data_IF_587364829687
#
_entry.id   IF_587364829687
#
_cell.length_a   1.000
_cell.length_b   1.000
_cell.length_c   1.000
_cell.angle_alpha   90.00
_cell.angle_beta   90.00
_cell.angle_gamma   90.00
#
_symmetry.space_group_name_H-M   'P 1'
#
loop_
_entity.id
_entity.type
_entity.pdbx_description
1 polymer ?
#
# COMPACT_ATOMS: atom_id res chain seq x y z
N UNK A 1 -6.76 -12.00 -17.64
CA UNK A 1 -7.84 -12.99 -16.74
C UNK A 1 -8.77 -12.61 -16.92
N UNK A 2 -9.85 -13.28 -16.90
CA UNK A 2 -11.60 -13.15 -16.15
C UNK A 2 -11.74 -13.69 -15.02
N UNK A 3 -12.63 -13.23 -14.17
CA UNK A 3 -13.56 -13.85 -12.88
C UNK A 3 -14.59 -13.13 -13.27
N UNK A 4 -15.42 -14.48 -13.23
CA UNK A 4 -17.00 -14.59 -13.57
C UNK A 4 -17.93 -14.05 -12.47
N UNK A 5 -18.78 -12.98 -12.33
CA UNK A 5 -19.50 -12.46 -11.21
C UNK A 5 -20.86 -12.56 -11.41
N UNK A 6 -21.85 -12.49 -10.62
CA UNK A 6 -23.60 -12.79 -10.94
C UNK A 6 -23.79 -11.54 -10.88
N UNK A 7 -22.97 -10.46 -10.39
CA UNK A 7 -23.80 -8.83 -10.22
C UNK A 7 -23.70 -8.38 -11.64
N UNK A 8 -24.70 -7.29 -11.82
CA UNK A 8 -24.68 -5.95 -12.49
C UNK A 8 -23.78 -5.29 -12.26
N UNK A 9 -22.77 -5.61 -12.39
CA UNK A 9 -21.30 -5.27 -12.18
C UNK A 9 -20.39 -5.77 -12.40
N UNK A 10 -18.96 -4.34 -12.96
CA UNK A 10 -18.16 -5.05 -14.05
C UNK A 10 -17.06 -4.07 -13.40
N UNK A 11 -15.78 -4.81 -13.41
CA UNK A 11 -14.67 -3.82 -13.39
C UNK A 11 -13.34 -3.94 -14.50
N UNK A 12 -13.31 -3.73 -14.55
CA UNK A 12 -11.40 -3.69 -15.25
C UNK A 12 -10.38 -3.37 -15.18
N UNK A 13 -9.32 -4.04 -14.89
CA UNK A 13 -7.64 -3.65 -14.15
C UNK A 13 -6.43 -3.83 -15.12
N UNK A 14 -5.41 -2.09 -16.10
CA UNK A 14 -4.42 -2.00 -16.50
C UNK A 14 -3.60 -2.38 -15.02
N UNK A 15 -2.61 -3.12 -15.06
CA UNK A 15 -1.65 -4.11 -13.96
C UNK A 15 -0.41 -3.78 -14.93
N UNK A 16 0.61 -2.76 -14.00
CA UNK A 16 2.03 -2.66 -14.92
C UNK A 16 2.56 -2.65 -13.65
N UNK A 17 3.27 -4.34 -13.64
CA UNK A 17 3.94 -4.92 -12.92
C UNK A 17 5.61 -4.10 -12.77
N UNK A 18 5.83 -3.64 -13.77
CA UNK A 18 7.03 -3.05 -14.30
C UNK A 18 7.25 -1.35 -13.39
N UNK A 19 6.37 -0.89 -13.13
CA UNK A 19 5.85 0.81 -12.38
C UNK A 19 5.69 0.25 -11.19
N UNK A 20 6.83 -0.05 -10.66
CA UNK A 20 7.18 -0.24 -9.14
C UNK A 20 8.16 0.35 -8.67
N UNK A 21 7.56 1.11 -7.37
CA UNK A 21 8.52 1.70 -6.68
C UNK A 21 9.72 1.05 -5.94
N UNK A 22 9.09 -0.12 -6.05
CA UNK A 22 10.35 -0.93 -5.36
C UNK A 22 11.54 -1.51 -6.40
N UNK A 23 11.45 -1.28 -7.98
CA UNK A 23 12.03 -1.40 -8.87
C UNK A 23 12.86 -0.08 -9.37
N UNK A 24 12.18 0.81 -8.82
CA UNK A 24 12.96 2.68 -9.55
C UNK A 24 14.75 2.54 -8.88
N UNK A 25 15.13 3.04 -9.83
CA UNK A 25 16.73 3.18 -9.91
C UNK A 25 16.82 4.13 -8.66
N UNK A 26 17.81 4.55 -7.95
CA UNK A 26 17.97 5.72 -6.90
C UNK A 26 18.08 6.89 -7.31
N UNK A 27 18.52 7.08 -8.66
CA UNK A 27 18.28 8.49 -9.28
C UNK A 27 16.91 9.12 -9.27
N UNK A 28 16.28 7.75 -9.42
CA UNK A 28 14.52 8.36 -9.95
C UNK A 28 13.31 8.13 -9.62
N UNK A 29 13.60 7.83 -8.04
CA UNK A 29 12.52 7.61 -6.43
C UNK A 29 11.19 8.31 -7.09
N UNK A 30 10.33 8.00 -7.63
CA UNK A 30 9.09 8.48 -7.87
C UNK A 30 8.74 8.63 -9.35
N UNK A 31 9.20 8.06 -10.26
CA UNK A 31 8.96 7.61 -11.36
C UNK A 31 8.05 7.07 -11.52
N UNK A 32 7.75 6.23 -11.42
CA UNK A 32 6.33 5.11 -10.96
C UNK A 32 5.31 5.85 -10.95
N UNK A 33 4.99 7.06 -10.04
CA UNK A 33 4.36 7.99 -9.62
C UNK A 33 3.85 8.87 -10.50
N UNK A 34 4.94 9.27 -11.56
CA UNK A 34 4.82 10.37 -12.82
C UNK A 34 4.54 9.95 -13.77
N UNK A 35 4.88 8.33 -14.05
CA UNK A 35 3.75 7.18 -15.29
C UNK A 35 2.57 7.19 -14.87
N UNK A 36 2.12 7.11 -13.84
CA UNK A 36 0.63 7.14 -13.54
C UNK A 36 0.06 8.21 -13.75
N UNK A 37 0.78 9.34 -13.62
CA UNK A 37 -0.08 11.12 -14.35
C UNK A 37 0.29 10.92 -15.64
N UNK A 38 0.91 10.64 -16.03
CA UNK A 38 1.56 10.31 -17.61
C UNK A 38 0.41 9.47 -18.62
N UNK A 39 0.05 8.40 -17.50
CA UNK A 39 -0.79 7.14 -18.63
C UNK A 39 -1.84 7.89 -18.32
N UNK A 40 -2.47 8.44 -17.23
CA UNK A 40 -3.96 8.74 -16.74
C UNK A 40 -4.66 10.38 -17.68
N UNK A 41 -3.38 11.13 -17.59
CA UNK A 41 -3.28 12.26 -18.10
C UNK A 41 -3.24 11.47 -19.76
N UNK A 42 -3.19 11.12 -20.69
CA UNK A 42 -2.68 11.07 -21.74
C UNK A 42 -3.96 11.00 -22.64
N UNK A 43 -5.43 10.14 -21.99
CA UNK A 43 -6.55 9.97 -22.96
C UNK A 43 -7.47 10.85 -22.73
N UNK A 44 -7.72 12.13 -23.14
CA UNK A 44 -8.85 12.88 -23.00
C UNK A 44 -10.26 11.77 -23.73
N UNK A 45 -10.11 11.28 -24.66
CA UNK A 45 -10.79 10.56 -25.23
C UNK A 45 -10.88 9.21 -24.45
N UNK A 46 -10.17 8.88 -23.58
CA UNK A 46 -10.70 7.62 -22.39
C UNK A 46 -11.24 8.09 -21.67
N UNK A 47 -10.88 9.16 -20.74
CA UNK A 47 -11.91 10.10 -19.63
C UNK A 47 -13.15 10.33 -20.24
N UNK A 48 -13.25 11.00 -21.65
CA UNK A 48 -14.41 11.00 -21.58
C UNK A 48 -15.84 9.86 -22.04
N UNK A 49 -15.07 9.03 -22.61
CA UNK A 49 -15.68 7.43 -22.48
C UNK A 49 -15.85 7.13 -21.31
N UNK A 50 -15.33 7.17 -20.13
CA UNK A 50 -15.44 6.79 -19.15
C UNK A 50 -16.49 7.40 -18.49
N UNK A 51 -16.17 9.27 -18.42
CA UNK A 51 -17.42 9.91 -17.87
C UNK A 51 -19.02 9.76 -18.87
N UNK A 52 -18.33 9.62 -20.20
CA UNK A 52 -20.33 9.43 -20.56
C UNK A 52 -21.00 8.01 -20.75
N UNK A 53 -20.28 7.18 -19.83
CA UNK A 53 -20.88 6.09 -19.38
C UNK A 53 -20.81 5.86 -17.70
N UNK A 54 -21.04 6.96 -17.17
CA UNK A 54 -20.78 7.13 -15.99
C UNK A 54 -20.22 5.77 -14.72
N UNK A 55 -18.92 5.99 -15.73
CA UNK A 55 -18.16 5.16 -14.84
C UNK A 55 -16.95 5.52 -13.66
N UNK A 56 -16.91 4.64 -12.75
CA UNK A 56 -15.43 5.41 -11.75
C UNK A 56 -14.50 4.75 -12.89
N UNK A 57 -13.26 5.54 -12.59
CA UNK A 57 -12.22 5.50 -12.47
C UNK A 57 -10.96 5.76 -11.29
N UNK A 58 -9.75 4.94 -11.22
CA UNK A 58 -9.49 5.13 -10.54
C UNK A 58 -7.37 4.46 -10.65
N UNK A 59 -6.58 5.29 -10.45
CA UNK A 59 -5.38 5.16 -10.87
C UNK A 59 -4.36 5.11 -9.60
N UNK A 60 -3.66 4.18 -9.29
CA UNK A 60 -2.83 4.39 -8.05
C UNK A 60 -1.34 3.43 -8.60
N UNK A 61 -0.06 4.00 -7.63
CA UNK A 61 0.65 3.49 -7.67
C UNK A 61 1.09 2.62 -6.05
N UNK A 62 1.19 2.18 -6.01
CA UNK A 62 1.17 1.06 -4.78
C UNK A 62 2.58 0.82 -4.51
N UNK A 63 3.34 0.19 -3.67
CA UNK A 63 4.86 -0.32 -3.79
C UNK A 63 5.64 -1.57 -4.80
N UNK A 64 4.50 -1.79 -4.98
CA UNK A 64 4.99 -3.21 -5.85
C UNK A 64 3.98 -3.08 -7.30
N UNK A 65 3.26 -2.32 -7.47
CA UNK A 65 2.50 -2.07 -9.05
C UNK A 65 2.24 -0.46 -9.19
N UNK A 66 1.43 -0.58 -10.25
CA UNK A 66 1.11 0.75 -10.97
C UNK A 66 -0.30 -0.23 -11.45
N UNK A 67 -1.67 0.68 -10.61
CA UNK A 67 -2.85 -0.26 -11.04
C UNK A 67 -4.00 1.41 -11.51
N UNK A 68 -4.47 0.85 -13.48
CA UNK A 68 -5.22 1.84 -13.52
C UNK A 68 -6.80 0.57 -13.74
N UNK A 69 -7.89 1.34 -13.32
CA UNK A 69 -9.17 0.60 -13.10
C UNK A 69 -9.97 1.68 -13.01
N UNK A 70 -11.19 1.03 -14.47
CA UNK A 70 -12.78 1.39 -14.17
C UNK A 70 -14.08 0.44 -13.96
N UNK A 71 -14.59 0.41 -13.61
CA UNK A 71 -15.66 0.02 -12.94
C UNK A 71 -17.11 0.59 -13.04
N UNK A 72 -17.96 0.10 -12.77
CA UNK A 72 -19.65 0.76 -12.98
C UNK A 72 -20.51 -0.66 -13.44
N UNK A 73 -21.64 -0.12 -13.74
CA UNK A 73 -23.00 -0.99 -14.57
C UNK A 73 -22.38 -2.09 -15.42
N UNK A 74 -22.54 -3.68 -15.74
CA UNK A 74 -21.60 -4.13 -16.34
C UNK A 74 -22.21 -3.68 -17.52
N UNK A 75 -23.00 -3.36 -18.28
CA UNK A 75 -23.13 -3.12 -19.92
C UNK A 75 -22.54 -1.95 -20.17
N UNK A 76 -22.25 -0.70 -19.48
CA UNK A 76 -21.88 0.38 -19.70
C UNK A 76 -20.50 0.13 -19.80
N UNK A 77 -19.53 -0.65 -18.57
CA UNK A 77 -18.19 -1.03 -18.80
C UNK A 77 -17.73 -2.05 -20.29
N UNK A 78 -18.73 -2.99 -20.34
CA UNK A 78 -18.91 -3.80 -20.89
C UNK A 78 -18.80 -2.77 -22.84
N UNK A 79 -19.47 -1.78 -22.77
CA UNK A 79 -19.68 -1.01 -24.31
C UNK A 79 -18.29 -0.75 -24.29
N UNK A 80 -17.42 -0.13 -23.34
CA UNK A 80 -16.52 0.91 -23.53
C UNK A 80 -15.17 0.01 -23.40
N UNK A 81 -15.11 -1.41 -23.53
CA UNK A 81 -14.12 -1.95 -22.50
C UNK A 81 -12.94 -1.97 -23.72
N UNK A 82 -13.41 -2.81 -24.76
CA UNK A 82 -12.40 -2.80 -26.23
C UNK A 82 -11.57 -1.57 -26.33
N UNK A 83 -12.55 -0.21 -26.61
CA UNK A 83 -12.07 1.34 -27.03
C UNK A 83 -11.01 1.70 -26.14
N UNK A 84 -11.44 1.11 -24.22
CA UNK A 84 -10.71 2.17 -23.34
C UNK A 84 -9.09 1.04 -23.39
N UNK A 85 -9.51 -0.39 -23.70
CA UNK A 85 -7.97 -1.46 -23.63
C UNK A 85 -7.10 -0.78 -25.19
N UNK A 86 -8.08 -0.29 -26.00
CA UNK A 86 -7.00 -0.23 -27.71
C UNK A 86 -6.50 1.28 -27.06
N UNK A 87 -7.32 1.99 -26.11
CA UNK A 87 -6.54 3.30 -26.09
C UNK A 87 -5.19 3.25 -25.07
N UNK A 88 -5.45 2.29 -24.14
CA UNK A 88 -4.17 2.35 -23.04
C UNK A 88 -2.91 1.43 -23.89
N UNK A 89 -3.12 0.55 -24.42
CA UNK A 89 -2.19 -0.29 -25.16
C UNK A 89 -1.37 -0.16 -26.48
N UNK A 90 -2.01 0.96 -27.16
CA UNK A 90 -2.15 1.37 -28.71
C UNK A 90 -1.86 3.10 -28.37
N UNK A 91 -2.04 3.83 -27.17
CA UNK A 91 -2.13 5.10 -26.47
C UNK A 91 -0.18 5.51 -27.59
N UNK A 92 -0.24 6.71 -27.83
CA UNK A 92 1.06 7.68 -28.31
C UNK A 92 0.98 8.30 -27.00
N UNK A 93 2.70 7.93 -26.43
CA UNK A 93 3.28 9.08 -25.56
C UNK A 93 2.97 10.39 -25.80
N UNK A 94 2.70 10.80 -24.47
CA UNK A 94 2.05 12.39 -24.39
C UNK A 94 3.76 13.62 -25.51
N UNK A 95 3.70 14.35 -25.50
CA UNK A 95 4.41 15.35 -25.82
C UNK A 95 5.10 15.98 -24.84
N UNK A 96 5.89 16.55 -25.03
CA UNK A 96 7.68 17.10 -23.99
C UNK A 96 6.29 17.86 -22.85
N UNK A 97 5.73 19.44 -23.43
CA UNK A 97 4.71 20.03 -22.96
C UNK A 97 4.06 19.68 -21.81
N UNK A 98 2.98 18.61 -22.01
CA UNK A 98 2.49 17.88 -21.44
C UNK A 98 3.19 17.13 -20.34
N UNK A 99 3.82 16.42 -20.64
CA UNK A 99 5.18 15.90 -19.76
C UNK A 99 5.92 16.57 -18.35
N UNK A 100 6.17 17.84 -18.77
CA UNK A 100 6.83 19.02 -18.15
C UNK A 100 5.30 19.12 -16.99
N UNK A 101 4.06 19.19 -17.69
CA UNK A 101 3.26 20.05 -16.96
C UNK A 101 2.92 19.20 -16.26
N UNK A 102 2.75 17.65 -16.24
CA UNK A 102 2.33 16.48 -14.86
C UNK A 102 3.58 16.31 -14.33
N UNK A 103 4.78 16.74 -14.05
CA UNK A 103 6.16 16.20 -13.65
C UNK A 103 5.94 17.17 -12.68
N UNK A 104 5.32 18.88 -13.03
CA UNK A 104 5.32 19.95 -12.00
C UNK A 104 3.95 19.18 -11.09
N UNK A 105 3.20 18.72 -11.54
CA UNK A 105 1.73 18.50 -11.05
C UNK A 105 2.05 17.03 -9.54
N UNK A 106 3.17 16.27 -10.06
CA UNK A 106 3.71 15.17 -8.86
C UNK A 106 4.93 15.69 -8.11
N UNK A 107 5.53 16.75 -8.35
CA UNK A 107 6.41 17.50 -7.47
C UNK A 107 5.66 17.95 -6.31
N UNK A 108 4.53 18.90 -7.11
CA UNK A 108 3.59 19.84 -5.95
C UNK A 108 2.97 18.70 -4.91
N UNK A 109 2.46 17.61 -5.31
CA UNK A 109 1.67 16.23 -4.49
C UNK A 109 2.77 16.31 -3.78
N UNK A 110 3.98 15.69 -4.21
CA UNK A 110 4.94 14.99 -3.35
C UNK A 110 5.40 16.27 -2.18
N UNK A 111 5.23 17.54 -2.34
CA UNK A 111 5.83 18.69 -1.33
C UNK A 111 4.32 18.90 -0.75
N UNK A 112 3.21 18.68 -0.52
CA UNK A 112 2.47 18.69 -0.11
C UNK A 112 1.69 17.37 0.52
N UNK A 113 2.58 16.30 0.33
CA UNK A 113 2.42 15.23 1.26
C UNK A 113 3.15 15.15 2.01
N UNK A 114 4.22 15.79 2.29
CA UNK A 114 5.49 15.90 2.77
C UNK A 114 5.74 17.12 3.81
N UNK A 115 4.90 18.02 3.09
CA UNK A 115 4.31 18.79 4.29
C UNK A 115 3.63 18.88 5.47
N UNK A 116 2.56 17.56 5.66
CA UNK A 116 2.03 16.97 6.66
C UNK A 116 3.53 16.39 7.68
N UNK A 117 3.52 16.32 8.60
CA UNK A 117 4.05 15.54 9.75
C UNK A 117 4.55 13.85 10.10
N UNK A 118 3.29 13.61 9.86
CA UNK A 118 3.62 11.95 9.72
C UNK A 118 3.58 11.57 8.64
N UNK A 119 3.14 11.95 7.26
CA UNK A 119 3.41 10.93 6.09
C UNK A 119 5.43 11.30 6.15
N UNK A 120 5.55 12.50 6.51
CA UNK A 120 7.56 12.68 6.32
C UNK A 120 8.04 11.76 7.36
N UNK A 121 7.64 12.10 8.42
CA UNK A 121 8.13 10.68 9.41
C UNK A 121 8.31 9.31 8.79
N UNK A 122 6.69 8.82 8.46
CA UNK A 122 6.93 7.34 7.91
C UNK A 122 7.65 7.66 6.80
N UNK A 123 7.48 8.67 5.95
CA UNK A 123 8.85 8.68 4.67
C UNK A 123 10.41 8.17 4.96
N UNK A 124 10.82 9.15 6.25
CA UNK A 124 12.34 9.20 7.08
C UNK A 124 12.59 7.48 7.67
N UNK A 125 11.28 7.15 8.26
CA UNK A 125 11.36 6.00 8.74
C UNK A 125 11.84 4.65 7.51
N UNK A 126 10.87 4.58 6.76
CA UNK A 126 11.01 3.42 5.70
C UNK A 126 12.44 4.10 4.74
N UNK A 127 12.52 4.82 4.53
CA UNK A 127 14.26 5.36 4.22
C UNK A 127 15.08 5.39 4.64
N UNK A 128 15.27 5.88 5.61
CA UNK A 128 16.78 5.50 6.46
C UNK A 128 16.69 3.75 7.38
N UNK A 129 15.61 3.24 7.71
CA UNK A 129 15.32 2.16 7.48
C UNK A 129 15.15 1.06 6.86
N UNK A 130 15.11 1.50 5.54
CA UNK A 130 15.18 0.21 4.74
C UNK A 130 15.16 0.12 3.18
N UNK A 131 15.79 1.72 3.04
CA UNK A 131 16.00 2.08 1.92
C UNK A 131 14.75 2.66 0.97
N UNK A 132 13.89 2.21 1.66
CA UNK A 132 12.36 2.88 0.81
C UNK A 132 12.06 3.99 0.73
N UNK A 133 11.59 4.74 -0.44
CA UNK A 133 11.28 6.28 -0.47
C UNK A 133 9.66 6.25 -0.95
N UNK A 134 8.65 4.91 -0.60
CA UNK A 134 7.50 5.01 -0.46
C UNK A 134 7.15 5.18 -1.98
N UNK A 135 5.75 5.08 -2.26
CA UNK A 135 4.97 5.10 -3.54
C UNK A 135 5.02 6.15 -4.34
N UNK A 136 4.80 7.53 -3.39
CA UNK A 136 5.46 9.02 -3.96
C UNK A 136 6.98 9.18 -4.57
N UNK A 137 7.81 8.52 -3.91
CA UNK A 137 9.24 8.45 -4.45
C UNK A 137 9.70 10.17 -3.56
N UNK A 138 10.84 10.90 -4.51
CA UNK A 138 11.07 12.09 -4.02
C UNK A 138 11.29 13.09 -5.10
N UNK A 139 11.06 14.35 -5.01
CA UNK A 139 11.39 15.52 -5.89
C UNK A 139 12.25 15.65 -6.73
N UNK A 140 13.53 15.29 -6.11
CA UNK A 140 14.69 15.36 -6.98
C UNK A 140 14.71 13.81 -8.02
N UNK A 141 14.25 12.45 -7.27
CA UNK A 141 13.90 11.76 -8.43
C UNK A 141 13.19 11.89 -9.77
N UNK A 142 11.69 12.74 -9.21
CA UNK A 142 11.06 12.77 -10.11
C UNK A 142 11.76 14.08 -11.53
N UNK A 143 12.69 14.80 -10.96
CA UNK A 143 13.39 15.65 -11.63
C UNK A 143 14.07 15.30 -12.56
N UNK A 144 15.12 14.48 -12.37
CA UNK A 144 16.14 13.67 -12.60
C UNK A 144 15.31 12.64 -13.79
N UNK A 145 14.20 12.20 -13.63
CA UNK A 145 13.28 11.44 -14.83
C UNK A 145 13.08 12.36 -16.21
N UNK A 146 13.93 11.98 -17.12
CA UNK A 146 14.16 12.62 -18.50
C UNK A 146 12.68 12.48 -19.22
N UNK A 147 12.66 12.94 -20.31
CA UNK A 147 11.49 13.02 -21.55
C UNK A 147 12.15 11.82 -22.32
N UNK A 148 13.29 11.70 -22.41
CA UNK A 148 13.99 10.62 -22.86
C UNK A 148 13.74 9.29 -22.29
N UNK A 149 13.43 9.35 -21.36
CA UNK A 149 13.41 7.98 -20.19
C UNK A 149 12.56 7.79 -20.13
N UNK A 150 11.23 8.69 -20.26
CA UNK A 150 9.92 8.62 -21.00
C UNK A 150 9.38 7.22 -21.88
N UNK A 151 10.23 8.38 -22.81
CA UNK A 151 9.41 7.58 -24.23
C UNK A 151 10.25 6.62 -24.77
N UNK A 152 11.31 6.20 -23.92
CA UNK A 152 11.91 4.78 -23.75
C UNK A 152 10.84 3.66 -22.92
N UNK A 153 10.64 4.26 -21.75
CA UNK A 153 9.92 3.65 -21.11
C UNK A 153 8.61 2.97 -21.94
N UNK A 154 7.66 4.17 -22.21
CA UNK A 154 6.38 4.16 -22.65
C UNK A 154 6.54 3.01 -24.07
N UNK A 155 7.34 2.75 -24.98
CA UNK A 155 7.44 1.79 -25.88
C UNK A 155 7.19 0.68 -25.20
N UNK A 156 8.09 0.26 -24.15
CA UNK A 156 8.22 -0.88 -23.57
C UNK A 156 7.36 -1.34 -22.93
N UNK A 157 6.81 -0.65 -22.36
CA UNK A 157 5.70 -0.74 -20.80
C UNK A 157 3.92 -0.85 -21.26
N UNK A 158 4.19 0.37 -21.28
CA UNK A 158 2.59 0.87 -21.52
C UNK A 158 2.07 -0.09 -22.79
N UNK A 159 2.44 -0.68 -23.40
CA UNK A 159 1.64 -1.52 -24.25
C UNK A 159 1.16 -2.87 -23.58
N UNK A 160 1.83 -3.09 -22.85
CA UNK A 160 2.07 -4.61 -22.13
C UNK A 160 1.68 -4.67 -20.42
N UNK A 161 0.02 -4.04 -20.68
CA UNK A 161 -0.49 -4.35 -18.90
C UNK A 161 -0.66 -5.94 -18.93
N UNK A 162 -0.68 -6.05 -17.65
CA UNK A 162 -1.39 -7.46 -17.28
C UNK A 162 -3.21 -6.90 -17.42
N UNK A 163 -4.16 -7.25 -17.88
CA UNK A 163 -5.39 -7.07 -17.95
C UNK A 163 -6.34 -8.19 -16.97
N UNK A 164 -6.82 -7.63 -16.01
CA UNK A 164 -7.70 -8.12 -15.18
C UNK A 164 -9.04 -8.03 -15.44
N UNK A 165 -10.04 -8.63 -15.97
CA UNK A 165 -11.46 -8.39 -16.01
C UNK A 165 -12.44 -9.06 -14.88
N UNK A 166 -13.45 -8.42 -14.41
CA UNK A 166 -14.59 -8.84 -12.89
C UNK A 166 -15.52 -8.68 -13.59
N UNK A 167 -16.62 -9.57 -14.02
CA UNK A 167 -17.81 -9.19 -14.55
C UNK A 167 -19.10 -10.43 -14.71
N UNK A 168 -20.55 -9.98 -15.07
CA UNK A 168 -21.03 -11.49 -15.55
C UNK A 168 -20.77 -11.93 -16.79
N UNK A 169 -19.82 -11.07 -17.97
CA UNK A 169 -19.23 -11.41 -19.10
C UNK A 169 -18.13 -11.22 -19.51
N UNK A 170 -17.32 -12.03 -20.05
CA UNK A 170 -15.89 -11.71 -20.24
C UNK A 170 -15.95 -10.37 -21.27
N UNK A 171 -14.97 -9.46 -21.07
CA UNK A 171 -15.23 -8.39 -21.68
C UNK A 171 -13.71 -8.51 -22.59
N UNK A 172 -13.04 -8.66 -22.02
CA UNK A 172 -11.22 -8.72 -22.61
C UNK A 172 -10.75 -10.06 -23.19
N UNK A 173 -10.63 -10.50 -24.30
CA UNK A 173 -9.62 -11.33 -24.48
C UNK A 173 -8.13 -11.31 -24.44
N UNK A 174 -8.04 -11.40 -22.90
CA UNK A 174 -6.48 -11.43 -22.73
C UNK A 174 -5.62 -12.80 -23.42
N UNK A 175 -4.82 -12.36 -24.12
CA UNK A 175 -3.29 -13.44 -24.17
C UNK A 175 -3.22 -13.56 -22.97
N UNK A 176 -3.06 -15.07 -22.76
CA UNK A 176 -3.11 -15.65 -21.24
C UNK A 176 -1.63 -15.17 -21.30
N UNK A 177 -0.82 -14.81 -20.80
CA UNK A 177 0.18 -14.40 -20.61
C UNK A 177 0.70 -15.31 -18.94
N UNK A 178 0.90 -16.32 -19.28
CA UNK A 178 1.37 -17.99 -18.32
C UNK A 178 2.64 -17.46 -18.03
N UNK A 179 3.35 -16.43 -18.21
CA UNK A 179 4.72 -16.40 -17.67
C UNK A 179 3.95 -14.64 -17.15
N UNK A 180 4.04 -14.78 -16.10
CA UNK A 180 3.95 -13.31 -15.34
C UNK A 180 5.25 -13.45 -14.49
N UNK A 181 5.89 -12.79 -14.99
CA UNK A 181 7.57 -12.57 -14.39
C UNK A 181 7.13 -13.01 -13.00
N UNK A 182 8.14 -13.72 -12.15
CA UNK A 182 7.94 -13.82 -11.11
C UNK A 182 9.04 -12.87 -10.37
N UNK A 183 9.00 -11.32 -10.48
CA UNK A 183 9.50 -10.45 -9.66
C UNK A 183 10.19 -10.93 -8.73
N UNK A 184 11.24 -10.97 -8.52
CA UNK A 184 11.63 -11.15 -7.32
C UNK A 184 12.24 -9.52 -6.57
N UNK A 185 11.24 -9.53 -6.60
CA UNK A 185 11.44 -8.20 -5.50
C UNK A 185 12.27 -8.18 -4.47
N UNK A 186 13.49 -7.01 -4.28
CA UNK A 186 14.24 -6.90 -3.24
C UNK A 186 13.78 -7.42 -1.86
N UNK A 187 14.49 -8.43 -1.29
CA UNK A 187 14.36 -8.32 -0.05
C UNK A 187 14.76 -7.17 0.84
N UNK A 188 13.91 -6.03 1.48
CA UNK A 188 14.13 -4.94 2.02
C UNK A 188 14.56 -5.68 3.64
N UNK A 189 15.85 -5.97 4.29
CA UNK A 189 16.35 -6.02 4.92
C UNK A 189 16.46 -4.28 5.64
N UNK A 190 16.37 -4.61 7.18
CA UNK A 190 16.46 -3.17 7.43
C UNK A 190 18.25 -2.96 7.17
N UNK A 191 18.49 -1.67 6.84
CA UNK A 191 19.79 -1.15 6.13
C UNK A 191 20.89 -1.14 7.06
N UNK A 192 19.91 -0.32 8.77
CA UNK A 192 20.59 -0.29 9.82
C UNK A 192 20.37 -0.63 11.14
N UNK A 193 21.62 -1.08 11.46
CA UNK A 193 21.38 -1.83 12.81
C UNK A 193 20.94 -0.67 14.12
N UNK A 194 21.08 0.59 13.79
CA UNK A 194 20.54 1.77 14.99
C UNK A 194 19.53 2.18 15.08
N UNK A 195 18.94 2.22 16.38
CA UNK A 195 18.01 3.36 16.28
C UNK A 195 18.25 4.82 16.23
N UNK A 196 16.95 5.12 15.66
CA UNK A 196 17.29 7.10 14.93
C UNK A 196 16.41 7.68 15.93
N UNK A 197 17.22 8.00 16.70
CA UNK A 197 16.25 9.34 17.85
C UNK A 197 16.66 10.45 17.51
N UNK A 198 15.89 11.17 16.77
CA UNK A 198 16.15 12.74 16.97
C UNK A 198 15.97 13.17 18.49
N UNK A 199 17.26 14.08 19.59
CA UNK A 199 16.86 14.60 20.56
C UNK A 199 16.57 15.57 20.62
N UNK A 200 16.44 16.59 19.58
CA UNK A 200 16.55 17.63 19.30
C UNK A 200 14.71 18.07 19.37
N UNK A 201 14.57 18.71 20.05
CA UNK A 201 13.44 20.03 20.88
C UNK A 201 12.69 19.53 21.89
N UNK A 202 12.51 19.90 22.76
CA UNK A 202 12.31 19.96 23.62
C UNK A 202 10.34 20.05 24.30
N UNK A 203 9.56 20.37 23.28
CA UNK A 203 8.29 20.79 23.28
C UNK A 203 7.41 20.78 22.21
N UNK A 204 8.25 19.74 21.12
CA UNK A 204 7.29 19.94 19.89
C UNK A 204 6.45 18.51 19.77
N UNK A 205 5.93 18.45 18.76
CA UNK A 205 5.17 16.79 18.81
C UNK A 205 5.79 16.02 17.76
N UNK A 206 6.39 14.45 18.51
CA UNK A 206 7.70 14.04 17.37
C UNK A 206 6.27 12.40 17.40
N UNK A 207 6.80 11.96 16.25
CA UNK A 207 6.52 10.58 15.74
C UNK A 207 7.11 10.06 15.81
N UNK A 208 6.77 8.64 17.10
CA UNK A 208 7.40 7.28 17.70
C UNK A 208 7.20 6.26 16.94
N UNK A 209 7.76 5.54 16.55
CA UNK A 209 7.99 4.21 15.99
C UNK A 209 8.52 2.95 16.46
N UNK A 210 7.81 2.20 16.59
CA UNK A 210 8.66 0.87 16.54
C UNK A 210 7.90 0.07 15.32
N UNK A 211 8.94 -0.29 14.51
CA UNK A 211 8.99 -0.58 13.83
C UNK A 211 9.64 -2.36 13.60
N UNK A 212 9.27 -3.30 13.10
CA UNK A 212 10.05 -4.97 12.81
C UNK A 212 11.40 -5.00 12.03
N UNK A 213 12.33 -5.85 12.51
CA UNK A 213 13.59 -6.04 11.46
C UNK A 213 13.02 -6.58 10.48
N UNK A 214 12.19 -7.45 9.89
CA UNK A 214 12.17 -8.09 9.21
C UNK A 214 10.34 -7.93 8.90
N UNK A 215 10.34 -8.44 7.54
CA UNK A 215 8.86 -8.33 7.13
C UNK A 215 8.24 -9.63 6.91
N UNK A 216 7.09 -9.88 7.13
CA UNK A 216 6.81 -11.66 6.78
C UNK A 216 6.52 -11.04 4.73
N UNK A 217 6.44 -12.76 4.62
CA UNK A 217 6.38 -13.15 3.03
C UNK A 217 4.95 -14.56 3.15
N UNK A 218 4.55 -14.79 4.42
CA UNK A 218 3.74 -15.75 4.62
C UNK A 218 2.06 -15.17 4.51
N UNK A 219 1.17 -15.90 4.11
CA UNK A 219 -0.10 -14.87 4.05
C UNK A 219 -0.78 -15.28 5.15
N UNK A 220 -0.70 -16.39 5.96
CA UNK A 220 -1.32 -16.76 7.47
C UNK A 220 -0.61 -15.55 8.27
N UNK A 221 0.86 -15.47 8.00
CA UNK A 221 1.00 -14.69 9.08
C UNK A 221 0.92 -13.39 9.00
N UNK A 222 0.59 -12.63 7.48
CA UNK A 222 -0.05 -11.65 6.95
C UNK A 222 -1.42 -10.89 7.43
N UNK A 223 -2.28 -12.20 7.63
CA UNK A 223 -3.61 -11.86 8.21
C UNK A 223 -3.48 -12.09 9.75
N UNK A 224 -2.92 -12.47 10.99
CA UNK A 224 -2.34 -12.19 11.66
C UNK A 224 -1.72 -11.23 12.72
N UNK A 225 -1.00 -10.18 11.72
CA UNK A 225 -0.59 -9.36 11.33
C UNK A 225 -1.10 -7.97 11.51
N UNK A 226 -2.40 -8.33 10.43
CA UNK A 226 -3.15 -7.25 9.98
C UNK A 226 -4.54 -7.27 11.51
N UNK A 227 -4.84 -8.22 12.13
CA UNK A 227 -5.61 -8.70 13.59
C UNK A 227 -5.02 -8.18 14.36
N UNK A 228 -3.68 -8.33 14.65
CA UNK A 228 -2.84 -7.95 15.77
C UNK A 228 -2.34 -5.94 15.69
N UNK A 229 -2.43 -6.28 14.87
CA UNK A 229 -2.36 -4.56 14.55
C UNK A 229 -4.10 -3.74 14.86
N UNK A 230 -4.79 -4.41 14.29
CA UNK A 230 -5.91 -3.92 14.82
C UNK A 230 -5.92 -4.20 16.19
N UNK A 231 -5.84 -5.05 17.04
CA UNK A 231 -6.05 -5.48 18.23
C UNK A 231 -5.98 -4.52 19.04
N UNK A 232 -4.30 -4.40 19.04
CA UNK A 232 -3.58 -3.60 19.86
C UNK A 232 -3.53 -1.45 19.82
N UNK A 233 -4.68 -1.41 18.42
CA UNK A 233 -3.82 -0.35 18.02
C UNK A 233 -5.57 0.52 17.50
N UNK A 234 -6.13 0.03 17.20
CA UNK A 234 -7.40 0.50 16.22
C UNK A 234 -8.54 0.38 17.32
N UNK A 235 -9.07 2.20 17.04
CA UNK A 235 -10.13 2.47 17.81
C UNK A 235 -9.70 3.03 19.53
N UNK A 236 -10.86 3.96 19.96
CA UNK A 236 -10.28 4.39 21.86
C UNK A 236 -10.38 3.21 22.41
N UNK A 237 -10.78 2.61 22.50
CA UNK A 237 -10.61 1.25 23.27
C UNK A 237 -9.97 0.68 23.43
N UNK A 238 -8.41 0.62 22.35
CA UNK A 238 -7.70 -0.46 21.95
C UNK A 238 -6.56 0.03 23.01
N UNK A 239 -5.96 -1.11 23.46
CA UNK A 239 -4.88 -1.30 24.38
C UNK A 239 -3.79 -0.37 24.32
N UNK A 240 -3.52 0.67 22.97
CA UNK A 240 -2.44 1.34 23.28
C UNK A 240 -3.45 2.92 23.27
N UNK A 241 -4.26 3.10 22.71
CA UNK A 241 -4.90 4.72 23.10
C UNK A 241 -5.80 4.36 24.87
N UNK A 242 -5.83 3.55 25.36
CA UNK A 242 -6.29 3.19 26.92
C UNK A 242 -5.01 3.47 27.71
N UNK A 243 -4.04 2.91 27.25
CA UNK A 243 -2.65 2.84 27.77
C UNK A 243 -1.86 4.53 27.63
N UNK A 244 -1.96 4.67 26.88
CA UNK A 244 -1.40 5.76 26.21
C UNK A 244 -2.14 7.25 26.24
N UNK A 245 -3.07 7.15 26.03
CA UNK A 245 -3.91 8.35 26.07
C UNK A 245 -4.80 8.87 27.34
N UNK A 246 -5.76 7.45 27.70
CA UNK A 246 -7.12 7.89 28.71
C UNK A 246 -5.85 7.62 29.93
N UNK A 247 -5.03 6.95 29.90
CA UNK A 247 -4.55 6.77 31.47
C UNK A 247 -3.40 8.01 31.81
N UNK A 248 -2.44 7.97 30.69
CA UNK A 248 -1.70 8.80 31.10
C UNK A 248 -1.52 10.41 29.84
N UNK A 249 -2.41 10.36 29.27
CA UNK A 249 -2.43 11.86 28.57
C UNK A 249 -1.21 12.21 27.47
N UNK A 250 -0.43 11.07 27.05
CA UNK A 250 0.84 10.83 26.39
C UNK A 250 0.71 11.25 24.65
N UNK A 251 -0.75 10.70 24.58
CA UNK A 251 -0.92 10.90 22.86
C UNK A 251 -1.93 11.57 22.22
N UNK A 252 -1.93 12.15 21.21
CA UNK A 252 -3.47 12.30 20.97
C UNK A 252 -3.61 11.34 20.20
N UNK A 253 -2.76 10.22 19.30
CA UNK A 253 -3.26 8.94 18.19
C UNK A 253 -1.59 8.45 18.59
N UNK A 254 -2.61 7.01 18.58
CA UNK A 254 -1.48 6.01 18.69
C UNK A 254 -2.27 5.03 17.73
N UNK A 255 -1.61 4.26 16.87
CA UNK A 255 -1.75 3.68 15.72
C UNK A 255 -0.66 2.14 15.10
N UNK A 256 -1.41 1.86 14.44
CA UNK A 256 -0.27 0.21 13.72
C UNK A 256 -0.69 0.32 12.34
N UNK A 257 0.30 0.12 11.65
CA UNK A 257 0.13 -0.37 10.08
C UNK A 257 0.93 -1.34 9.44
N UNK A 258 0.89 -1.78 9.05
CA UNK A 258 1.27 -3.05 7.93
C UNK A 258 1.80 -2.69 6.09
N UNK A 259 2.88 -2.25 6.42
CA UNK A 259 3.50 -1.67 5.28
C UNK A 259 3.28 -2.30 3.93
N UNK A 260 3.23 -2.07 2.84
CA UNK A 260 3.73 -3.37 1.75
C UNK A 260 4.70 -3.32 1.43
N UNK A 261 5.63 -4.01 0.85
CA UNK A 261 7.45 -3.66 0.51
C UNK A 261 7.79 -5.35 -0.24
N UNK A 262 6.95 -6.03 -0.98
CA UNK A 262 7.61 -6.80 -1.51
C UNK A 262 6.75 -8.08 -0.39
N UNK A 263 6.88 -7.67 1.02
CA UNK A 263 6.35 -8.30 1.88
C UNK A 263 5.25 -7.97 3.11
N UNK A 264 5.43 -8.26 3.90
CA UNK A 264 4.31 -7.58 4.89
C UNK A 264 4.92 -6.73 6.31
N UNK A 265 5.50 -5.68 6.62
CA UNK A 265 6.20 -5.04 7.28
C UNK A 265 4.97 -4.16 8.42
N UNK A 266 5.37 -5.03 10.08
CA UNK A 266 4.36 -4.27 10.65
C UNK A 266 4.91 -3.62 11.41
N UNK A 267 4.75 -2.26 11.97
CA UNK A 267 5.16 -1.21 12.66
C UNK A 267 3.82 -0.49 13.72
N UNK A 268 4.18 0.12 14.08
CA UNK A 268 3.51 0.85 15.77
C UNK A 268 3.96 2.29 15.67
N UNK A 269 2.71 3.17 15.28
CA UNK A 269 3.48 4.93 15.85
C UNK A 269 2.54 5.00 16.76
N UNK A 270 3.36 6.47 17.01
CA UNK A 270 2.58 7.20 18.02
C UNK A 270 2.87 8.62 18.06
N UNK A 271 2.29 9.79 18.27
CA UNK A 271 1.93 11.24 17.96
C UNK A 271 2.42 11.39 19.92
N UNK A 272 3.68 12.11 20.02
CA UNK A 272 3.78 12.57 21.35
C UNK A 272 4.57 13.50 21.66
N UNK A 273 4.44 14.54 23.02
CA UNK A 273 5.18 15.63 23.04
C UNK A 273 6.05 15.02 24.09
N UNK A 274 6.14 13.49 24.83
CA UNK A 274 7.01 12.94 25.51
C UNK A 274 6.99 11.86 24.83
N UNK A 275 8.59 11.97 23.39
CA UNK A 275 8.51 10.34 22.81
C UNK A 275 8.99 9.18 23.84
N UNK A 276 9.94 9.59 24.37
CA UNK A 276 10.71 8.47 25.59
C UNK A 276 9.94 8.09 26.16
N UNK A 277 9.19 8.80 27.03
CA UNK A 277 8.34 7.95 27.55
C UNK A 277 7.59 7.13 26.90
N UNK A 278 6.55 7.77 26.17
CA UNK A 278 5.47 7.01 24.97
C UNK A 278 6.29 5.69 24.36
N UNK A 279 7.65 5.83 24.09
CA UNK A 279 8.16 4.37 23.26
C UNK A 279 8.09 3.26 24.53
N UNK A 280 8.64 4.05 25.57
CA UNK A 280 9.23 2.89 26.85
C UNK A 280 7.82 2.04 27.11
N UNK A 281 6.87 3.05 27.29
CA UNK A 281 5.55 2.24 27.28
C UNK A 281 5.15 1.42 26.16
N UNK A 282 5.40 1.66 24.91
CA UNK A 282 5.10 0.90 23.75
C UNK A 282 5.95 0.01 23.53
N UNK A 283 6.99 -0.56 23.89
CA UNK A 283 7.60 -1.70 24.25
C UNK A 283 7.67 -2.55 25.02
N UNK A 284 7.50 -1.82 26.23
CA UNK A 284 6.46 -2.84 27.54
C UNK A 284 5.55 -3.04 26.86
N UNK A 285 4.24 -2.92 26.12
CA UNK A 285 3.06 -3.10 25.44
C UNK A 285 2.97 -4.63 24.86
N UNK A 286 4.35 -4.02 23.57
CA UNK A 286 4.71 -5.24 22.47
C UNK A 286 5.41 -6.51 23.72
N UNK A 287 6.30 -6.18 24.17
CA UNK A 287 7.39 -7.39 24.68
C UNK A 287 6.47 -7.81 25.77
N UNK A 288 5.25 -7.82 26.28
CA UNK A 288 4.88 -8.58 27.11
C UNK A 288 2.75 -8.28 26.31
N UNK A 289 2.78 -8.52 25.31
CA UNK A 289 1.36 -8.56 24.88
C UNK A 289 0.03 -9.66 25.29
N UNK A 290 0.63 -10.99 25.85
CA UNK A 290 -0.38 -11.01 25.69
C UNK A 290 -1.11 -10.62 27.70
N UNK A 291 -0.73 -9.94 28.02
CA UNK A 291 -1.35 -9.09 29.31
C UNK A 291 -2.40 -8.05 28.40
N UNK A 292 -2.24 -7.65 27.68
CA UNK A 292 -2.86 -6.25 26.72
C UNK A 292 -3.60 -7.22 25.95
N UNK A 293 -3.69 -8.07 25.63
CA UNK A 293 -5.06 -8.69 24.51
C UNK A 293 -6.13 -9.59 25.44
N UNK A 294 -7.41 -9.27 25.01
CA UNK A 294 -8.27 -10.12 25.39
C UNK A 294 -9.11 -10.48 24.60
N UNK A 295 -9.30 -11.44 24.99
CA UNK A 295 -10.13 -12.95 24.34
C UNK A 295 -11.33 -12.84 23.36
N UNK A 296 -12.15 -12.12 24.04
CA UNK A 296 -13.69 -11.21 23.71
C UNK A 296 -13.01 -10.49 22.45
N UNK A 297 -11.86 -9.38 22.32
CA UNK A 297 -11.68 -8.21 21.24
C UNK A 297 -10.95 -9.22 20.10
N UNK A 298 -10.11 -9.99 20.39
CA UNK A 298 -9.86 -11.22 19.36
C UNK A 298 -11.25 -11.86 18.74
N UNK A 299 -12.25 -12.12 19.46
CA UNK A 299 -13.43 -12.65 19.13
C UNK A 299 -14.17 -11.84 17.81
N UNK A 300 -14.30 -10.67 18.42
CA UNK A 300 -14.98 -9.55 17.95
C UNK A 300 -14.19 -9.23 16.73
N UNK A 301 -12.87 -8.88 16.30
CA UNK A 301 -12.22 -8.90 15.71
C UNK A 301 -12.13 -9.87 14.28
N UNK A 302 -12.09 -11.14 14.57
CA UNK A 302 -12.14 -12.22 13.91
C UNK A 302 -13.48 -12.25 13.30
N UNK A 303 -14.74 -11.97 14.14
CA UNK A 303 -15.96 -11.49 13.37
C UNK A 303 -15.57 -10.85 12.34
N UNK A 304 -15.16 -9.40 12.78
CA UNK A 304 -15.09 -8.35 11.76
C UNK A 304 -14.55 -8.42 10.50
N UNK A 305 -13.39 -9.27 10.78
CA UNK A 305 -12.21 -9.80 9.25
C UNK A 305 -13.42 -10.65 8.33
N UNK A 306 -14.24 -11.40 9.27
CA UNK A 306 -14.96 -12.62 8.21
C UNK A 306 -15.80 -11.66 7.53
N UNK A 307 -17.17 -10.57 7.90
CA UNK A 307 -17.83 -9.62 7.65
C UNK A 307 -17.06 -8.46 6.60
N UNK A 308 -16.11 -8.11 6.81
CA UNK A 308 -15.21 -7.35 6.34
C UNK A 308 -14.59 -7.82 4.63
N UNK A 309 -14.73 -9.39 4.81
CA UNK A 309 -14.79 -9.98 3.16
C UNK A 309 -16.17 -10.29 2.74
N UNK A 310 -16.79 -10.79 3.30
CA UNK A 310 -18.14 -10.91 3.05
C UNK A 310 -18.81 -9.75 2.20
N UNK A 311 -18.38 -8.35 2.56
CA UNK A 311 -18.33 -7.03 2.12
C UNK A 311 -17.54 -6.30 0.67
N UNK A 312 -16.15 -7.05 0.88
CA UNK A 312 -15.22 -6.92 -0.11
C UNK A 312 -15.70 -7.80 -1.23
N UNK A 313 -16.12 -9.30 -0.82
CA UNK A 313 -16.84 -10.14 -1.86
C UNK A 313 -17.59 -9.38 -2.57
N UNK A 314 -18.81 -9.05 -1.87
CA UNK A 314 -20.11 -8.35 -2.35
C UNK A 314 -19.71 -7.07 -3.68
N UNK A 315 -18.63 -5.97 -3.54
CA UNK A 315 -18.12 -5.00 -3.73
C UNK A 315 -16.97 -5.79 -5.00
N UNK A 316 -16.19 -6.70 -4.77
CA UNK A 316 -15.25 -7.44 -5.78
C UNK A 316 -14.27 -6.59 -5.60
N UNK A 317 -13.53 -5.65 -4.71
CA UNK A 317 -12.86 -4.91 -4.16
C UNK A 317 -11.47 -5.93 -4.14
N UNK A 318 -11.39 -6.55 -2.83
CA UNK A 318 -10.73 -7.22 -2.65
C UNK A 318 -10.10 -8.42 -3.55
N UNK A 319 -11.48 -9.12 -4.03
CA UNK A 319 -11.19 -10.04 -4.83
C UNK A 319 -9.94 -9.33 -6.54
N UNK A 320 -10.14 -8.02 -6.75
CA UNK A 320 -9.24 -7.65 -8.09
C UNK A 320 -7.87 -7.53 -7.45
N UNK A 321 -7.56 -7.02 -6.30
CA UNK A 321 -6.90 -6.56 -5.52
C UNK A 321 -5.31 -7.78 -5.24
N UNK A 322 -6.45 -8.45 -4.18
CA UNK A 322 -5.58 -10.09 -3.69
C UNK A 322 -5.52 -10.65 -5.29
N UNK A 323 -6.14 -10.72 -6.38
CA UNK A 323 -5.68 -11.60 -7.50
C UNK A 323 -4.65 -10.90 -7.87
N UNK A 324 -4.35 -9.54 -7.98
CA UNK A 324 -3.02 -9.15 -8.70
C UNK A 324 -1.93 -9.16 -7.97
N UNK A 325 -1.87 -8.82 -6.62
CA UNK A 325 -1.27 -9.25 -5.66
C UNK A 325 -0.24 -10.74 -5.67
N UNK A 326 -1.18 -11.86 -5.53
CA UNK A 326 -0.85 -13.07 -5.93
C UNK A 326 -0.39 -13.55 -7.03
N UNK A 327 -1.00 -13.11 -7.72
CA UNK A 327 -0.69 -13.36 -9.43
C UNK A 327 1.25 -12.65 -9.81
N UNK A 328 1.10 -11.65 -8.77
CA UNK A 328 2.38 -10.85 -8.67
C UNK A 328 3.91 -11.48 -7.70
N UNK A 329 3.22 -12.50 -7.08
CA UNK A 329 4.12 -13.14 -6.06
C UNK A 329 4.08 -12.24 -4.90
N UNK A 330 3.02 -11.60 -4.28
CA UNK A 330 3.34 -11.17 -3.32
C UNK A 330 2.81 -11.49 -2.23
N UNK A 331 2.40 -11.30 -1.02
CA UNK A 331 1.94 -11.90 0.42
C UNK A 331 0.61 -11.01 0.46
N UNK A 332 -0.54 -12.14 0.35
CA UNK A 332 -1.74 -11.66 0.16
C UNK A 332 -2.56 -12.09 1.67
N UNK A 333 -3.05 -11.43 2.31
CA UNK A 333 -3.73 -11.97 3.99
C UNK A 333 -4.36 -13.03 3.57
N UNK A 334 -4.16 -14.59 4.53
CA UNK A 334 -5.02 -15.86 3.89
C UNK A 334 -6.62 -15.31 4.69
N UNK A 335 -7.61 -16.30 3.95
CA UNK A 335 -8.91 -16.00 4.98
C UNK A 335 -9.24 -17.30 5.52
N UNK A 336 -7.64 -17.75 6.27
CA UNK A 336 -8.19 -18.96 7.15
C UNK A 336 -8.30 -18.45 8.78
N UNK A 337 -9.77 -17.60 8.79
CA UNK A 337 -9.81 -16.74 10.24
C UNK A 337 -10.08 -17.27 11.13
N UNK A 338 -10.17 -19.13 11.10
CA UNK A 338 -9.74 -20.07 12.19
C UNK A 338 -8.66 -19.59 13.17
N UNK A 339 -7.68 -19.10 11.90
CA UNK A 339 -6.18 -19.23 12.49
C UNK A 339 -6.30 -17.61 13.61
N UNK A 340 -7.26 -17.06 13.69
CA UNK A 340 -7.17 -15.81 14.35
C UNK A 340 -7.61 -16.31 15.54
N UNK A 341 -6.51 -16.92 16.55
CA UNK A 341 -6.76 -16.56 18.41
C UNK A 341 -5.55 -16.24 19.06
N UNK A 342 -6.29 -15.49 20.37
CA UNK A 342 -5.30 -14.70 20.93
C UNK A 342 -3.79 -15.66 21.16
N UNK A 343 -3.86 -16.97 21.12
CA UNK A 343 -2.31 -17.52 21.19
C UNK A 343 -1.64 -17.04 19.95
N UNK A 344 -1.95 -17.40 18.36
CA UNK A 344 -1.32 -17.21 17.63
C UNK A 344 -1.01 -15.73 17.25
N UNK A 345 -1.95 -14.56 17.82
CA UNK A 345 -2.06 -13.52 17.55
C UNK A 345 -0.49 -12.89 19.05
N UNK A 346 -0.41 -13.59 20.21
CA UNK A 346 0.49 -13.14 20.78
C UNK A 346 1.70 -13.70 20.10
N UNK A 347 1.70 -15.01 19.38
CA UNK A 347 2.97 -15.66 18.93
C UNK A 347 3.90 -14.93 17.48
N UNK A 348 2.70 -14.18 16.68
CA UNK A 348 3.17 -13.80 15.55
C UNK A 348 3.39 -12.06 15.92
N UNK A 349 3.30 -11.75 16.75
CA UNK A 349 3.78 -10.19 17.62
C UNK A 349 5.16 -10.85 18.50
N UNK A 350 5.30 -11.49 18.65
CA UNK A 350 6.33 -12.42 19.85
C UNK A 350 7.58 -12.58 18.57
N UNK A 351 7.11 -12.91 17.15
CA UNK A 351 8.16 -13.39 16.37
C UNK A 351 8.77 -12.05 15.83
N UNK A 352 7.60 -10.65 15.62
CA UNK A 352 8.18 -9.28 15.09
C UNK A 352 8.77 -8.35 15.67
N UNK A 353 8.59 -8.85 17.40
CA UNK A 353 9.04 -7.40 18.28
C UNK A 353 9.47 -8.22 19.33
N UNK A 354 10.28 -7.18 19.77
CA UNK A 354 11.14 -7.86 21.27
C UNK A 354 12.73 -7.23 20.87
N UNK A 355 13.23 -7.76 21.99
CA UNK A 355 14.89 -7.01 21.84
C UNK A 355 15.33 -8.02 20.76
N UNK A 356 15.96 -6.54 20.05
CA UNK A 356 17.01 -6.86 19.03
C UNK A 356 16.03 -7.62 17.75
N UNK A 357 14.75 -7.52 17.89
CA UNK A 357 13.63 -8.01 16.42
C UNK A 357 13.48 -6.72 16.09
N UNK A 358 12.87 -5.59 16.79
CA UNK A 358 12.26 -4.34 16.18
C UNK A 358 13.41 -3.46 16.47
N UNK A 359 13.25 -2.18 15.43
CA UNK A 359 14.04 -0.69 15.90
C UNK A 359 13.44 0.70 16.15
N UNK A 360 13.47 1.44 16.88
CA UNK A 360 12.90 2.51 17.61
C UNK A 360 13.20 3.91 16.04
N UNK A 361 12.31 4.54 15.51
CA UNK A 361 12.45 5.67 14.95
C UNK A 361 11.69 7.21 15.88
N UNK A 362 12.02 8.14 15.91
CA UNK A 362 11.66 9.27 16.30
C UNK A 362 11.75 10.20 15.44
N UNK A 363 10.91 11.38 14.81
CA UNK A 363 11.52 12.51 14.29
C UNK A 363 10.38 13.51 14.69
#
# INVERSE_FOLDING_TARGET
>A
MYIKNDLNYSKICFVYDNCSPLLEGENVKGSSHLLEHLLCSHYKEMRDAIQANDLGEEAHTGAENMVIQFSGMAPRVESVAEKVAELIIHGKPVDKDRFLKEKETVIQEIRMKYAQPIPLAVHNMLREGFGFYGSAGTEQGVLNFSYEDYLKFSEDVFSKPWILSIGPNPMLESESHEELYPHKYPSYEKITKESFIDKKSSNEQKTVFITANNQSRDDDEALLLDVAISALSTGLQSPFMQELREKRGLVYMAGGVLFEMGGRLPSFLAVSTKPMECLDIMKKMLYNVEKYLDENRINVLRSQAIAIEEQRELFRYKTARNVIDHHAGYTVPSTRYELITKENIVNVINRFFGEGKDFTYIE
#
